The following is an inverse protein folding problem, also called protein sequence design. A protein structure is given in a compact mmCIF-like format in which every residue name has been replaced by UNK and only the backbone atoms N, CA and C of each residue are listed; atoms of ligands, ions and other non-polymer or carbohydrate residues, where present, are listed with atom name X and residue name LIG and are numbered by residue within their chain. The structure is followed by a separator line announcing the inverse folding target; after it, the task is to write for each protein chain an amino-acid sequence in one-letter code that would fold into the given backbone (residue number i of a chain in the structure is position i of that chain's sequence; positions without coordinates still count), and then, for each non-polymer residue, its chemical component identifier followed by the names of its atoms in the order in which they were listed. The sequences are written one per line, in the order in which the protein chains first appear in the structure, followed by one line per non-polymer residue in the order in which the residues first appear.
data_IF_447882159858
#
_entry.id   IF_447882159858
#
_cell.length_a   1.000
_cell.length_b   1.000
_cell.length_c   1.000
_cell.angle_alpha   90.00
_cell.angle_beta   90.00
_cell.angle_gamma   90.00
#
_symmetry.space_group_name_H-M   'P 1'
#
loop_
_entity.id
_entity.type
_entity.pdbx_description
1 polymer ?
#
# COMPACT_ATOMS: atom_id res chain seq x y z
N UNK A 1 16.67 14.86 -72.88
CA UNK A 1 17.40 15.78 -72.61
C UNK A 1 16.73 15.87 -71.16
N UNK A 2 17.79 15.43 -70.03
CA UNK A 2 17.92 15.83 -68.41
C UNK A 2 16.20 15.80 -67.71
N UNK A 3 15.75 15.05 -67.28
CA UNK A 3 14.95 15.35 -66.02
C UNK A 3 15.88 15.29 -64.60
N UNK A 4 15.84 16.13 -63.85
CA UNK A 4 16.40 16.60 -62.94
C UNK A 4 15.88 15.79 -61.46
N UNK A 5 16.10 14.82 -61.16
CA UNK A 5 16.16 14.34 -59.78
C UNK A 5 16.35 15.46 -58.63
N UNK A 6 15.55 15.92 -57.56
CA UNK A 6 15.20 16.47 -56.59
C UNK A 6 15.08 15.42 -55.47
N UNK A 7 15.66 15.17 -55.04
CA UNK A 7 15.66 13.85 -53.57
C UNK A 7 15.14 14.68 -52.54
N UNK A 8 14.15 15.13 -52.39
CA UNK A 8 13.34 15.49 -50.95
C UNK A 8 14.22 14.34 -49.41
N UNK A 9 14.96 14.70 -48.98
CA UNK A 9 15.08 13.98 -47.70
C UNK A 9 14.18 14.09 -46.63
N UNK A 10 13.41 13.07 -46.71
CA UNK A 10 12.34 12.61 -45.41
C UNK A 10 13.29 12.41 -44.22
N UNK A 11 13.33 13.38 -43.65
CA UNK A 11 13.82 13.06 -41.89
C UNK A 11 12.44 12.54 -41.27
N UNK A 12 12.99 10.88 -40.67
CA UNK A 12 12.31 10.47 -40.34
C UNK A 12 12.61 10.66 -38.72
N UNK A 13 11.31 11.39 -37.97
CA UNK A 13 11.12 11.74 -37.01
C UNK A 13 11.59 10.65 -36.15
N UNK A 14 12.02 10.32 -35.11
CA UNK A 14 12.35 9.24 -33.99
C UNK A 14 10.79 9.23 -33.82
N UNK A 15 10.26 8.57 -32.67
CA UNK A 15 9.51 8.47 -32.03
C UNK A 15 10.18 9.33 -30.57
N UNK A 16 9.72 10.14 -30.24
CA UNK A 16 10.09 11.12 -28.59
C UNK A 16 10.07 9.94 -27.68
N UNK A 17 11.18 9.66 -27.47
CA UNK A 17 11.33 9.25 -25.81
C UNK A 17 10.94 10.54 -25.04
N UNK A 18 9.88 10.62 -24.80
CA UNK A 18 9.63 11.60 -23.62
C UNK A 18 8.19 11.87 -23.32
N UNK A 19 7.66 11.50 -21.76
CA UNK A 19 6.82 11.00 -20.91
C UNK A 19 6.68 9.76 -21.12
N UNK A 20 7.42 9.12 -20.65
CA UNK A 20 6.55 7.74 -18.97
C UNK A 20 5.30 8.87 -18.51
N UNK A 21 4.28 8.09 -19.11
CA UNK A 21 3.22 9.31 -17.49
C UNK A 21 3.45 8.78 -16.49
N UNK A 22 3.90 10.39 -15.60
CA UNK A 22 3.81 10.06 -14.41
C UNK A 22 3.00 9.77 -13.30
N UNK A 23 2.42 8.90 -13.56
CA UNK A 23 0.75 8.30 -12.91
C UNK A 23 1.45 9.28 -11.33
N UNK A 24 0.15 9.91 -11.11
CA UNK A 24 0.38 11.17 -10.27
C UNK A 24 -0.09 9.75 -8.98
N UNK A 25 1.08 8.98 -8.53
CA UNK A 25 1.30 8.33 -7.09
C UNK A 25 0.65 8.74 -6.14
N UNK A 26 -0.78 8.72 -5.15
CA UNK A 26 -1.23 9.01 -4.30
C UNK A 26 -0.65 8.58 -3.24
N UNK A 27 -0.47 9.67 -2.43
CA UNK A 27 -0.16 9.61 -0.74
C UNK A 27 -1.11 9.58 0.60
N UNK A 28 -1.19 8.63 1.15
CA UNK A 28 -1.81 9.02 2.29
C UNK A 28 -1.15 8.71 3.86
N UNK A 29 -1.71 9.98 4.67
CA UNK A 29 -0.62 9.57 5.84
C UNK A 29 -1.39 9.29 6.96
N UNK A 30 -1.41 8.41 7.96
CA UNK A 30 -2.58 7.86 9.10
C UNK A 30 -1.24 8.72 10.28
N UNK A 31 -1.69 8.65 11.12
CA UNK A 31 -0.65 9.08 12.58
C UNK A 31 -1.57 8.32 13.65
N UNK A 32 -0.68 7.98 14.24
CA UNK A 32 -1.62 7.30 15.97
C UNK A 32 -0.35 6.83 16.73
N UNK A 33 -0.87 7.28 18.00
CA UNK A 33 0.33 7.18 19.40
C UNK A 33 -0.35 6.15 19.89
N UNK A 34 0.60 5.18 20.60
CA UNK A 34 0.16 3.90 21.21
C UNK A 34 0.91 3.78 22.07
N UNK A 35 0.69 2.77 23.08
CA UNK A 35 1.79 1.90 23.84
C UNK A 35 2.28 1.02 23.13
N UNK A 36 3.78 0.42 23.54
CA UNK A 36 4.43 -0.25 22.68
C UNK A 36 3.51 -1.93 22.22
N UNK A 37 2.69 -2.22 23.11
CA UNK A 37 2.08 -3.68 23.38
C UNK A 37 0.79 -3.42 22.27
N UNK A 38 0.74 -2.55 21.90
CA UNK A 38 -0.83 -1.88 20.90
C UNK A 38 -0.15 -2.01 19.65
N UNK A 39 1.49 -1.71 19.40
CA UNK A 39 1.63 -1.20 18.31
C UNK A 39 1.15 -2.40 17.17
N UNK A 40 1.20 -3.66 17.00
CA UNK A 40 0.99 -4.90 16.13
C UNK A 40 -0.50 -4.74 15.82
N UNK A 41 -1.43 -4.45 16.89
CA UNK A 41 -3.12 -4.47 16.80
C UNK A 41 -3.52 -3.02 15.63
N UNK A 42 -2.97 -2.40 16.22
CA UNK A 42 -2.82 -1.14 15.48
C UNK A 42 -2.35 -0.78 13.98
N UNK A 43 -1.74 -1.07 13.88
CA UNK A 43 -0.91 -1.30 12.47
C UNK A 43 -1.11 -2.28 11.66
N UNK A 44 -1.87 -3.36 12.59
CA UNK A 44 -2.39 -4.67 11.86
C UNK A 44 -3.61 -4.30 11.16
N UNK A 45 -4.51 -3.64 12.02
CA UNK A 45 -6.19 -3.04 11.80
C UNK A 45 -6.12 -2.44 10.85
N UNK A 46 -5.46 -1.61 10.35
CA UNK A 46 -5.06 0.02 9.90
C UNK A 46 -4.64 -0.95 7.95
N UNK A 47 -3.67 -1.66 7.96
CA UNK A 47 -3.09 -2.60 6.87
C UNK A 47 -3.85 -3.64 6.36
N UNK A 48 -4.80 -4.00 6.83
CA UNK A 48 -5.91 -4.88 7.03
C UNK A 48 -6.90 -4.51 6.36
N UNK A 49 -7.40 -3.29 7.06
CA UNK A 49 -8.21 -2.43 6.18
C UNK A 49 -7.97 -2.15 4.83
N UNK A 50 -7.04 -1.17 4.45
CA UNK A 50 -6.11 -1.16 3.37
C UNK A 50 -6.07 -1.96 2.34
N UNK A 51 -5.69 -3.46 2.38
CA UNK A 51 -5.54 -4.45 1.66
C UNK A 51 -6.73 -4.84 0.98
N UNK A 52 -8.30 -5.19 2.54
CA UNK A 52 -9.04 -5.57 2.62
C UNK A 52 -9.89 -4.65 1.08
N UNK A 53 -9.87 -3.45 0.94
CA UNK A 53 -9.64 -2.38 0.13
C UNK A 53 -9.64 -2.42 -1.17
N UNK A 54 -8.18 -3.22 -1.39
CA UNK A 54 -7.34 -2.95 -2.13
C UNK A 54 -7.11 -4.46 -2.84
N UNK A 55 -8.28 -5.60 -2.21
CA UNK A 55 -8.07 -6.76 -2.38
C UNK A 55 -9.41 -7.59 -3.86
N UNK A 56 -9.26 -8.50 -4.62
CA UNK A 56 -10.87 -9.14 -5.22
C UNK A 56 -10.34 -10.56 -4.98
N UNK A 57 -11.80 -11.30 -5.30
CA UNK A 57 -11.59 -13.00 -5.47
C UNK A 57 -10.26 -12.97 -6.46
N UNK A 58 -10.03 -14.59 -6.74
CA UNK A 58 -9.20 -14.81 -7.71
C UNK A 58 -9.69 -15.38 -8.74
N UNK A 59 -8.83 -14.34 -9.98
CA UNK A 59 -9.16 -14.30 -11.34
C UNK A 59 -9.41 -15.62 -11.52
N UNK A 60 -10.17 -16.57 -12.77
CA UNK A 60 -10.14 -17.71 -13.25
C UNK A 60 -10.45 -17.08 -14.75
N UNK A 61 -9.55 -17.14 -15.25
CA UNK A 61 -9.72 -16.67 -16.96
C UNK A 61 -10.11 -17.96 -17.82
N UNK A 62 -10.64 -17.91 -18.76
CA UNK A 62 -11.60 -18.18 -20.20
C UNK A 62 -10.49 -18.08 -21.36
N UNK A 63 -10.41 -19.03 -22.26
CA UNK A 63 -9.63 -19.67 -23.34
C UNK A 63 -10.72 -18.22 -24.53
N UNK A 64 -11.90 -17.66 -24.00
CA UNK A 64 -12.30 -16.60 -25.15
C UNK A 64 -11.84 -15.18 -24.46
N UNK A 65 -11.39 -14.80 -23.45
CA UNK A 65 -10.56 -13.51 -22.91
C UNK A 65 -11.58 -13.02 -21.84
N UNK A 66 -12.82 -14.04 -21.50
CA UNK A 66 -13.74 -13.74 -20.59
C UNK A 66 -13.33 -14.47 -19.15
N UNK A 67 -13.85 -13.73 -18.11
CA UNK A 67 -13.24 -13.88 -16.28
C UNK A 67 -14.39 -14.31 -15.69
N UNK A 68 -14.28 -14.96 -14.42
CA UNK A 68 -14.84 -15.15 -13.11
C UNK A 68 -13.98 -14.85 -12.05
N UNK A 69 -14.82 -14.03 -11.17
CA UNK A 69 -13.69 -13.44 -10.25
C UNK A 69 -14.42 -13.98 -9.00
N UNK A 70 -13.74 -14.78 -8.14
CA UNK A 70 -13.52 -15.71 -6.53
C UNK A 70 -14.73 -14.28 -5.79
N UNK A 71 -15.06 -15.47 -4.45
CA UNK A 71 -14.94 -14.79 -3.48
C UNK A 71 -14.70 -14.55 -2.70
N UNK A 72 -14.41 -13.14 -1.82
CA UNK A 72 -13.20 -12.89 -0.81
C UNK A 72 -13.89 -12.97 0.76
N UNK A 73 -13.41 -14.33 1.37
CA UNK A 73 -14.13 -14.11 2.47
C UNK A 73 -13.51 -13.02 3.33
N UNK A 74 -14.18 -12.85 4.58
CA UNK A 74 -13.80 -11.76 5.79
C UNK A 74 -14.10 -12.38 7.08
N UNK A 75 -13.17 -11.70 8.52
CA UNK A 75 -13.44 -12.60 9.51
C UNK A 75 -13.13 -11.07 10.68
N UNK A 76 -13.87 -11.08 11.52
CA UNK A 76 -13.43 -10.16 12.51
C UNK A 76 -12.50 -10.72 13.41
N UNK A 77 -11.68 -9.73 13.83
CA UNK A 77 -10.69 -10.17 14.75
C UNK A 77 -10.28 -8.62 16.02
N UNK A 78 -10.53 -9.43 16.83
CA UNK A 78 -10.77 -8.58 18.14
C UNK A 78 -9.16 -8.41 19.12
N UNK A 79 -8.83 -7.27 19.35
CA UNK A 79 -7.86 -6.64 20.15
C UNK A 79 -7.76 -7.38 21.40
N UNK A 80 -6.56 -7.83 21.39
CA UNK A 80 -6.35 -7.83 23.22
C UNK A 80 -5.59 -6.73 23.91
N UNK A 81 -5.12 -5.89 22.74
CA UNK A 81 -4.36 -4.57 23.78
C UNK A 81 -4.98 -3.30 23.15
N UNK A 82 -6.33 -3.36 22.92
CA UNK A 82 -7.02 -2.28 22.18
C UNK A 82 -8.17 -2.43 22.43
N UNK A 83 -9.26 -1.48 23.03
CA UNK A 83 -10.52 -1.94 23.13
C UNK A 83 -11.40 -1.50 21.40
N UNK A 84 -10.92 -2.51 20.77
CA UNK A 84 -11.67 -2.59 19.15
C UNK A 84 -11.49 -3.40 18.45
N UNK A 85 -12.35 -4.06 17.19
CA UNK A 85 -12.54 -5.26 16.50
C UNK A 85 -11.91 -5.04 14.84
N UNK A 86 -11.50 -5.61 14.06
CA UNK A 86 -11.58 -4.59 12.97
C UNK A 86 -11.62 -6.19 12.06
N UNK A 87 -11.58 -5.71 10.54
CA UNK A 87 -12.08 -7.10 10.06
C UNK A 87 -11.02 -7.08 8.83
N UNK A 88 -10.72 -8.45 8.58
CA UNK A 88 -9.61 -8.73 7.57
C UNK A 88 -10.08 -9.88 6.36
N UNK A 89 -9.15 -9.93 5.38
CA UNK A 89 -9.87 -10.68 4.65
C UNK A 89 -9.45 -12.22 4.96
N UNK A 90 -10.38 -13.31 5.14
CA UNK A 90 -10.14 -14.84 5.60
C UNK A 90 -9.19 -15.19 4.60
N UNK A 91 -7.78 -14.54 4.74
CA UNK A 91 -6.31 -15.55 4.02
C UNK A 91 -5.31 -15.51 5.14
N UNK A 92 -4.97 -16.69 5.69
CA UNK A 92 -4.28 -17.17 6.30
C UNK A 92 -2.19 -16.28 5.94
N UNK A 93 -2.41 -16.59 4.51
CA UNK A 93 -0.93 -16.34 3.72
C UNK A 93 -0.77 -14.91 4.02
N UNK A 94 -2.13 -13.92 3.50
CA UNK A 94 -1.86 -13.14 3.67
C UNK A 94 -1.87 -12.19 5.28
N UNK A 95 -2.20 -12.96 6.30
CA UNK A 95 -2.57 -12.40 7.44
C UNK A 95 -0.65 -12.30 8.31
N UNK A 96 -0.10 -13.82 7.48
CA UNK A 96 0.99 -13.72 8.37
C UNK A 96 2.56 -13.27 7.50
N UNK A 97 2.23 -13.17 6.44
CA UNK A 97 3.26 -11.79 5.66
C UNK A 97 3.08 -10.42 6.24
N UNK A 98 1.68 -10.06 6.71
CA UNK A 98 1.14 -8.73 7.88
C UNK A 98 1.96 -8.55 8.86
N UNK A 99 1.98 -9.71 9.59
CA UNK A 99 2.40 -10.46 11.09
C UNK A 99 3.97 -10.26 11.09
N UNK A 100 4.18 -10.84 10.21
CA UNK A 100 5.82 -11.03 9.95
C UNK A 100 5.98 -9.35 9.82
N UNK A 101 6.14 -8.62 8.57
CA UNK A 101 6.61 -7.00 8.47
C UNK A 101 6.21 -6.16 9.45
N UNK A 102 5.00 -6.16 10.22
CA UNK A 102 4.71 -5.05 11.73
C UNK A 102 5.31 -6.11 12.80
N UNK A 103 5.34 -7.11 13.39
CA UNK A 103 6.72 -7.61 13.95
C UNK A 103 8.41 -7.22 13.87
N UNK A 104 8.44 -7.42 12.87
CA UNK A 104 10.03 -6.84 12.32
C UNK A 104 10.18 -5.31 12.44
N UNK A 105 8.95 -4.56 12.12
CA UNK A 105 8.99 -3.11 12.15
C UNK A 105 8.64 -2.78 13.89
N UNK A 106 8.01 -3.32 14.96
CA UNK A 106 7.54 -3.17 16.05
C UNK A 106 9.54 -2.95 16.98
N UNK A 107 9.86 -4.41 16.55
CA UNK A 107 11.14 -5.16 17.08
C UNK A 107 11.69 -3.91 16.57
N UNK A 108 12.06 -3.78 15.67
CA UNK A 108 13.11 -2.57 15.14
C UNK A 108 13.25 -1.02 15.76
N UNK A 109 11.63 -0.78 16.07
CA UNK A 109 11.11 0.65 16.83
C UNK A 109 11.92 0.40 18.15
N UNK A 110 11.44 -0.50 19.12
CA UNK A 110 12.00 -0.60 20.37
C UNK A 110 13.52 -0.86 20.25
N UNK A 111 14.11 -1.33 19.51
CA UNK A 111 15.64 -1.82 19.85
C UNK A 111 16.32 -0.45 19.14
N UNK A 112 15.54 0.55 18.91
CA UNK A 112 16.32 1.57 18.07
C UNK A 112 16.88 2.62 19.28
N UNK A 113 16.25 2.80 20.48
CA UNK A 113 17.11 3.45 21.14
C UNK A 113 16.52 4.90 20.63
N UNK A 114 15.67 5.10 19.98
CA UNK A 114 14.85 6.19 19.30
C UNK A 114 14.02 7.28 20.28
N UNK A 115 13.13 8.01 19.91
CA UNK A 115 12.18 9.05 20.91
C UNK A 115 10.74 7.99 20.81
N UNK A 116 11.03 6.98 20.00
CA UNK A 116 9.64 5.81 19.92
C UNK A 116 9.09 6.45 18.90
N UNK A 117 9.54 6.75 17.71
CA UNK A 117 9.18 7.31 16.44
C UNK A 117 9.69 6.21 15.61
N UNK A 118 8.30 6.04 14.46
CA UNK A 118 8.58 5.28 13.78
C UNK A 118 7.17 5.45 12.15
N UNK A 119 7.64 4.72 11.01
CA UNK A 119 6.42 4.53 9.79
C UNK A 119 6.65 3.20 8.90
N UNK A 120 5.26 2.95 9.30
CA UNK A 120 5.18 2.00 7.94
C UNK A 120 4.63 2.09 6.96
N UNK A 121 4.70 1.71 5.33
CA UNK A 121 4.34 2.11 4.17
C UNK A 121 3.90 0.86 3.07
N UNK A 122 2.40 0.96 3.44
CA UNK A 122 2.21 0.17 1.95
C UNK A 122 1.98 0.76 0.72
N UNK A 123 2.74 0.39 -0.44
CA UNK A 123 2.81 0.73 -1.70
C UNK A 123 2.11 -0.29 -2.48
N UNK A 124 1.09 -0.14 -3.14
CA UNK A 124 0.96 -0.20 -4.19
C UNK A 124 1.39 -0.10 -5.51
N UNK A 125 1.68 -1.60 -7.18
CA UNK A 125 2.25 -0.82 -8.13
C UNK A 125 1.84 -1.24 -8.95
N UNK A 126 2.39 -1.82 -10.43
CA UNK A 126 2.19 -1.96 -11.57
C UNK A 126 4.06 -2.24 -12.05
N UNK A 127 3.75 -3.65 -13.11
CA UNK A 127 4.98 -3.78 -13.32
C UNK A 127 4.88 -3.88 -14.80
N UNK A 128 5.77 -3.12 -14.73
CA UNK A 128 5.89 -2.35 -16.63
C UNK A 128 7.36 -3.20 -17.63
N UNK A 129 6.84 -3.82 -18.43
CA UNK A 129 8.10 -4.32 -18.96
C UNK A 129 8.13 -3.26 -20.57
N UNK A 130 9.50 -2.79 -20.06
CA UNK A 130 9.79 -1.82 -21.46
C UNK A 130 11.49 -2.43 -22.29
N UNK A 131 10.55 -3.52 -23.02
CA UNK A 131 11.62 -4.03 -23.57
C UNK A 131 11.94 -3.25 -24.52
N UNK A 132 13.79 -3.22 -23.98
CA UNK A 132 14.71 -4.13 -23.91
C UNK A 132 15.27 -3.85 -22.52
N UNK A 133 14.86 -3.32 -21.47
CA UNK A 133 15.10 -2.64 -20.14
C UNK A 133 14.15 -3.67 -19.33
N UNK A 134 15.19 -3.22 -18.12
CA UNK A 134 14.38 -4.10 -17.15
C UNK A 134 12.99 -3.49 -16.22
N UNK A 135 12.00 -4.52 -15.72
CA UNK A 135 10.79 -4.34 -15.25
C UNK A 135 10.55 -3.38 -14.68
N UNK A 136 10.22 -2.32 -14.59
CA UNK A 136 10.23 -1.47 -13.59
C UNK A 136 8.93 -1.12 -13.22
N UNK A 137 9.05 -1.01 -11.06
CA UNK A 137 7.36 -0.91 -10.38
C UNK A 137 7.18 0.38 -10.37
N UNK A 138 5.80 0.52 -10.83
CA UNK A 138 5.51 1.94 -11.17
C UNK A 138 4.23 2.24 -9.77
N UNK A 139 4.84 2.97 -8.89
CA UNK A 139 3.81 2.60 -7.69
C UNK A 139 2.77 3.81 -7.77
N UNK A 140 1.26 3.03 -7.79
CA UNK A 140 0.10 4.22 -7.78
C UNK A 140 -0.81 4.58 -6.72
N UNK A 141 -0.37 3.94 -5.66
CA UNK A 141 -0.60 4.18 -4.39
C UNK A 141 0.51 4.09 -3.24
N UNK A 142 0.17 4.65 -1.89
CA UNK A 142 0.91 4.84 -0.99
C UNK A 142 0.45 5.26 0.58
N UNK A 143 0.58 3.91 1.07
CA UNK A 143 0.05 4.40 2.64
C UNK A 143 0.84 4.66 3.54
N UNK A 144 1.12 5.52 4.20
CA UNK A 144 1.57 5.62 5.48
C UNK A 144 1.59 5.79 6.97
N UNK A 145 1.77 4.88 7.72
CA UNK A 145 1.18 4.55 9.16
C UNK A 145 2.55 5.22 10.03
N UNK A 146 2.27 6.18 10.78
CA UNK A 146 3.14 6.78 11.43
C UNK A 146 3.03 6.25 13.11
N UNK A 147 3.89 6.10 13.69
CA UNK A 147 3.53 5.47 14.96
C UNK A 147 4.57 6.33 15.80
N UNK A 148 3.75 7.06 16.79
CA UNK A 148 4.50 7.59 18.48
C UNK A 148 4.39 6.71 19.24
N UNK A 149 5.23 5.71 20.15
CA UNK A 149 4.91 4.96 21.03
C UNK A 149 5.05 5.92 22.81
N UNK A 150 4.07 6.51 22.99
CA UNK A 150 4.13 6.52 24.48
C UNK A 150 4.22 5.36 25.43
N UNK A 151 5.24 5.93 26.32
CA UNK A 151 5.45 5.59 27.45
C UNK A 151 3.98 5.68 28.93
N UNK A 152 3.52 4.63 29.44
CA UNK A 152 2.10 5.19 30.48
C UNK A 152 2.66 4.65 32.44
N UNK A 153 2.22 5.54 32.54
CA UNK A 153 3.75 5.50 34.26
C UNK A 153 2.66 4.45 35.27
N UNK A 154 1.29 3.79 34.94
CA UNK A 154 0.44 3.58 36.01
C UNK A 154 -0.62 2.42 35.33
N UNK A 155 -1.42 1.46 35.74
CA UNK A 155 -2.77 0.98 34.64
C UNK A 155 -4.29 1.67 34.70
N UNK A 156 -4.19 3.26 35.28
CA UNK A 156 -5.27 3.67 35.05
C UNK A 156 -5.09 4.23 34.13
N UNK A 157 -3.82 4.87 33.63
CA UNK A 157 -3.18 5.85 32.46
C UNK A 157 -3.09 4.48 30.94
N UNK A 158 -2.89 2.94 31.48
CA UNK A 158 -3.00 2.15 30.27
C UNK A 158 -3.90 1.71 30.04
N UNK A 159 -5.42 1.63 30.87
CA UNK A 159 -6.82 0.99 30.37
C UNK A 159 -7.18 2.32 30.22
N UNK A 160 -6.91 3.76 30.64
CA UNK A 160 -7.36 4.63 29.50
C UNK A 160 -6.65 4.91 27.96
N UNK A 161 -5.60 4.44 28.43
CA UNK A 161 -4.84 4.56 26.39
C UNK A 161 -5.52 3.28 25.40
N UNK A 162 -6.17 2.31 26.35
CA UNK A 162 -6.71 1.17 25.76
C UNK A 162 -8.25 1.67 24.85
N UNK A 163 -8.99 2.40 25.49
CA UNK A 163 -10.58 3.05 24.96
C UNK A 163 -9.81 3.98 23.69
N UNK A 164 -8.80 4.83 24.52
CA UNK A 164 -8.68 6.09 23.85
C UNK A 164 -8.10 5.64 21.88
N UNK A 165 -7.04 4.77 22.43
CA UNK A 165 -6.57 3.87 21.18
C UNK A 165 -7.49 3.50 19.98
N UNK A 166 -8.37 2.84 21.03
CA UNK A 166 -9.38 2.41 20.07
C UNK A 166 -10.84 3.14 19.53
N UNK A 167 -10.81 4.17 19.99
CA UNK A 167 -11.58 5.33 19.33
C UNK A 167 -11.02 5.95 18.24
N UNK A 168 -9.51 6.46 18.26
CA UNK A 168 -8.72 6.29 17.23
C UNK A 168 -8.11 5.99 15.94
N UNK A 169 -8.60 4.13 16.39
CA UNK A 169 -8.64 3.62 14.89
C UNK A 169 -9.61 3.66 14.41
N UNK A 170 -10.82 3.59 15.21
CA UNK A 170 -11.94 3.58 14.49
C UNK A 170 -12.27 5.19 13.77
N UNK A 171 -11.77 6.24 13.94
CA UNK A 171 -11.22 7.19 12.70
C UNK A 171 -10.69 7.21 11.55
N UNK A 172 -9.47 6.63 12.25
CA UNK A 172 -8.59 6.17 10.94
C UNK A 172 -8.89 5.02 9.98
N UNK A 173 -9.99 4.32 10.69
CA UNK A 173 -10.49 3.65 9.45
C UNK A 173 -11.63 4.19 8.55
N UNK A 174 -12.37 5.40 9.05
CA UNK A 174 -13.29 6.27 8.73
C UNK A 174 -12.76 6.87 8.00
N UNK A 175 -11.53 7.41 7.88
CA UNK A 175 -10.72 8.52 6.38
C UNK A 175 -10.07 7.13 5.78
N UNK A 176 -9.98 5.78 6.15
CA UNK A 176 -9.62 4.99 5.05
C UNK A 176 -10.30 5.00 4.10
N UNK A 177 -11.85 4.65 4.56
CA UNK A 177 -13.38 4.55 3.79
C UNK A 177 -13.43 5.79 2.67
N UNK A 178 -13.49 6.61 3.45
CA UNK A 178 -13.86 8.10 2.80
C UNK A 178 -12.70 8.31 1.64
N UNK A 179 -11.15 7.98 1.87
CA UNK A 179 -10.29 8.30 0.45
C UNK A 179 -10.56 7.27 -0.28
N UNK A 180 -10.77 5.91 0.13
CA UNK A 180 -11.19 4.72 -1.15
C UNK A 180 -12.75 5.09 -1.42
N UNK A 181 -13.41 5.96 -1.21
CA UNK A 181 -14.83 6.09 -1.90
C UNK A 181 -14.64 7.41 -2.88
N UNK A 182 -13.39 8.01 -3.01
CA UNK A 182 -12.88 8.92 -3.80
C UNK A 182 -12.69 8.70 -5.53
N UNK A 183 -13.06 9.07 -6.67
CA UNK A 183 -12.55 8.54 -7.71
C UNK A 183 -11.96 8.99 -8.27
N UNK A 184 -10.78 7.97 -7.82
CA UNK A 184 -9.69 7.94 -8.12
C UNK A 184 -8.44 6.94 -8.99
N UNK A 185 -7.60 6.80 -9.56
CA UNK A 185 -7.06 5.96 -10.18
C UNK A 185 -7.25 4.98 -9.54
N UNK A 186 -7.42 3.78 -10.27
CA UNK A 186 -7.22 1.83 -10.48
C UNK A 186 -6.69 1.30 -11.27
N UNK A 187 -5.53 0.78 -11.40
CA UNK A 187 -4.92 -0.19 -12.29
C UNK A 187 -6.39 -1.00 -13.07
N UNK A 188 -6.37 -0.53 -14.73
CA UNK A 188 -6.83 -1.19 -15.59
C UNK A 188 -7.45 -2.50 -15.28
N UNK A 189 -8.35 -3.67 -15.72
CA UNK A 189 -8.26 -4.81 -15.30
C UNK A 189 -7.33 -5.88 -16.99
N UNK A 190 -6.24 -6.36 -16.11
CA UNK A 190 -5.68 -7.01 -16.95
C UNK A 190 -6.24 -8.23 -17.76
N UNK A 191 -5.41 -8.43 -18.47
CA UNK A 191 -5.77 -9.92 -19.63
C UNK A 191 -5.04 -11.09 -18.72
N UNK A 192 -5.48 -12.38 -19.17
CA UNK A 192 -4.76 -13.64 -18.26
C UNK A 192 -3.15 -13.12 -18.32
N UNK A 193 -2.53 -13.01 -19.64
CA UNK A 193 -1.14 -12.69 -19.74
C UNK A 193 -0.40 -11.29 -18.99
N UNK A 194 -1.41 -10.40 -18.27
CA UNK A 194 -0.67 -9.26 -17.73
C UNK A 194 -1.55 -9.24 -16.13
N UNK A 195 -1.87 -10.50 -15.53
CA UNK A 195 -2.71 -10.39 -14.24
C UNK A 195 -1.40 -10.34 -13.33
N UNK A 196 -0.73 -10.53 -13.68
CA UNK A 196 0.73 -10.47 -12.67
C UNK A 196 1.36 -9.29 -12.86
N UNK A 197 1.42 -8.41 -13.81
CA UNK A 197 1.31 -7.58 -13.18
C UNK A 197 0.92 -6.10 -12.64
N UNK A 198 0.07 -6.80 -12.30
CA UNK A 198 -1.17 -5.84 -11.34
C UNK A 198 -1.52 -6.48 -10.28
N UNK A 199 -1.51 -7.80 -10.29
CA UNK A 199 -2.31 -9.06 -8.80
C UNK A 199 -1.21 -9.13 -8.34
N UNK A 200 -1.19 -10.18 -7.02
CA UNK A 200 -0.13 -10.71 -6.53
C UNK A 200 -1.33 -12.22 -6.78
N UNK A 201 -0.73 -12.57 -7.39
CA UNK A 201 -1.40 -14.36 -8.06
C UNK A 201 -1.34 -15.26 -7.29
N UNK A 202 0.15 -15.36 -6.60
CA UNK A 202 0.37 -16.35 -5.72
C UNK A 202 -0.42 -16.45 -4.27
N UNK A 203 -1.15 -15.75 -3.52
CA UNK A 203 -2.19 -16.37 -2.23
C UNK A 203 -3.49 -16.83 -2.77
N UNK A 204 -3.64 -17.81 -1.76
CA UNK A 204 -4.86 -19.13 -2.73
C UNK A 204 -6.00 -18.48 -1.99
N UNK A 205 -6.32 -17.70 -1.12
CA UNK A 205 -8.12 -17.38 -0.97
C UNK A 205 -8.25 -15.93 -1.40
N UNK A 206 -7.32 -14.86 -1.44
CA UNK A 206 -7.37 -13.52 -2.10
C UNK A 206 -6.53 -13.18 -3.05
N UNK A 207 -6.72 -11.95 -3.82
CA UNK A 207 -5.52 -11.53 -4.63
C UNK A 207 -5.90 -10.02 -4.69
N UNK A 208 -4.93 -9.75 -3.92
CA UNK A 208 -4.27 -8.16 -3.80
C UNK A 208 -3.66 -7.69 -4.83
N UNK A 209 -3.67 -6.09 -5.15
CA UNK A 209 -3.14 -5.71 -6.06
C UNK A 209 -1.57 -5.96 -5.79
N UNK A 210 -0.54 -5.61 -6.50
CA UNK A 210 1.07 -5.79 -6.27
C UNK A 210 1.18 -4.90 -5.03
N UNK A 211 1.98 -5.29 -4.34
CA UNK A 211 1.92 -4.47 -3.10
C UNK A 211 3.73 -4.48 -2.41
N UNK A 212 4.02 -3.62 -1.89
CA UNK A 212 5.38 -4.16 -0.98
C UNK A 212 5.32 -3.04 0.67
N UNK A 213 5.64 -3.97 1.55
CA UNK A 213 5.93 -2.91 2.97
C UNK A 213 7.32 -2.97 2.93
N UNK A 214 7.56 -1.49 3.56
CA UNK A 214 8.39 -1.03 3.96
C UNK A 214 8.58 -0.27 5.31
N UNK A 215 9.72 -0.26 5.95
CA UNK A 215 9.24 0.41 7.24
C UNK A 215 10.38 1.63 7.32
N UNK A 216 10.62 2.52 8.96
CA UNK A 216 11.77 3.17 8.90
C UNK A 216 11.80 3.65 10.33
N UNK A 217 12.51 3.74 11.02
CA UNK A 217 12.51 4.40 12.60
C UNK A 217 13.60 6.01 12.01
N UNK A 218 12.78 6.53 12.45
CA UNK A 218 12.92 8.13 13.04
C UNK A 218 13.06 8.81 14.22
N UNK A 219 13.63 9.48 14.66
CA UNK A 219 14.55 10.51 15.42
C UNK A 219 13.21 11.83 15.35
N UNK A 220 12.84 12.02 14.01
CA UNK A 220 11.81 13.35 14.23
C UNK A 220 10.49 12.91 13.02
N UNK A 221 9.48 13.13 13.72
CA UNK A 221 8.14 13.30 12.70
C UNK A 221 8.35 14.13 11.94
N UNK A 222 9.15 13.85 10.24
CA UNK A 222 9.59 14.63 9.27
C UNK A 222 7.67 14.93 8.85
N UNK A 223 8.16 16.50 8.38
CA UNK A 223 6.83 17.10 7.70
C UNK A 223 7.20 16.55 6.28
N UNK A 224 6.50 16.14 5.69
CA UNK A 224 6.22 15.68 4.20
C UNK A 224 7.14 16.64 3.28
N UNK A 225 7.94 16.61 2.36
CA UNK A 225 8.52 16.95 1.67
C UNK A 225 8.12 17.16 -0.03
N UNK A 226 7.16 18.26 -0.26
CA UNK A 226 6.77 18.25 -1.25
C UNK A 226 8.38 18.77 -2.04
N UNK A 227 8.49 18.31 -3.64
CA UNK A 227 9.39 18.51 -4.61
C UNK A 227 8.88 19.80 -4.68
N UNK A 228 9.85 21.11 -4.44
CA UNK A 228 10.05 22.29 -5.09
C UNK A 228 10.74 21.96 -6.49
N UNK A 229 9.75 22.43 -7.13
CA UNK A 229 10.75 22.39 -8.82
C UNK A 229 11.41 23.96 -8.47
N UNK A 230 12.43 23.60 -9.24
CA UNK A 230 13.33 24.86 -9.31
C UNK A 230 13.35 25.15 -10.78
N UNK A 231 13.49 26.94 -11.09
CA UNK A 231 13.12 27.58 -11.74
C UNK A 231 14.15 27.54 -12.74
#
# INVERSE_FOLDING_TARGET
MAESSEQVCQEERLPDCTSVPTMNCRSEVLEVSVEGRQIEEAVLALLHTILFHRSTGKFHYKNEGTYSIGTVGMQDIDCDFIEFTYVRASSEELDQILKKAVGDFKDALQNSGSDGLGQISLEFYQKVSYWPLEDECIPWEVWTIKVNVVNLANEQEQQTCREKVGEKLGEKIINIVEVMNRHEYLPKMPTQSEVDNVFDTSLKDVQPYLYKISYQITDSLGTSVSPQCED
#
